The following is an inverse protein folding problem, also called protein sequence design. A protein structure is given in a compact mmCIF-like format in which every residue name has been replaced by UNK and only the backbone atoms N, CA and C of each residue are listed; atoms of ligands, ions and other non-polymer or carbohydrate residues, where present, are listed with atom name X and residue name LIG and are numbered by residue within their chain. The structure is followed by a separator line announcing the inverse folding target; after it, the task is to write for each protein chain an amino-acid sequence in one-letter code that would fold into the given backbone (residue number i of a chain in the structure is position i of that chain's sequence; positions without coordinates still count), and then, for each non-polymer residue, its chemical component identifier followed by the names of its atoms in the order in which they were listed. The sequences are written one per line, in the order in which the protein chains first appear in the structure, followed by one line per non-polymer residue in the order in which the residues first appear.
data_IF_694379787821
#
_entry.id   IF_694379787821
#
_cell.length_a   1.000
_cell.length_b   1.000
_cell.length_c   1.000
_cell.angle_alpha   90.00
_cell.angle_beta   90.00
_cell.angle_gamma   90.00
#
_symmetry.space_group_name_H-M   'P 1'
#
loop_
_entity.id
_entity.type
_entity.pdbx_description
1 polymer ?
#
# COMPACT_ATOMS: atom_id res chain seq x y z
N UNK A 1 10.36 3.86 -3.92
CA UNK A 1 9.06 2.65 -3.24
C UNK A 1 8.02 3.60 -3.90
N UNK A 2 7.03 2.82 -3.55
CA UNK A 2 5.57 3.03 -3.44
C UNK A 2 5.16 2.36 -1.68
N UNK A 3 4.95 3.63 -0.96
CA UNK A 3 4.06 3.52 0.48
C UNK A 3 2.63 2.96 0.57
N UNK A 4 2.59 1.70 1.60
CA UNK A 4 1.17 1.66 1.54
C UNK A 4 0.69 1.27 2.91
N UNK A 5 0.27 1.96 3.37
CA UNK A 5 -0.02 2.14 5.05
C UNK A 5 -1.80 1.04 5.36
N UNK A 6 -1.63 0.36 5.57
CA UNK A 6 -2.81 -0.17 5.56
C UNK A 6 -3.67 -0.30 7.01
N UNK A 7 -4.73 0.97 7.41
CA UNK A 7 -5.12 1.15 8.79
C UNK A 7 -6.27 0.99 8.74
N UNK A 8 -6.64 -0.55 9.10
CA UNK A 8 -8.22 -0.79 9.25
C UNK A 8 -9.04 -0.95 10.57
N UNK A 9 -9.89 -0.64 10.90
CA UNK A 9 -10.42 -0.77 11.86
C UNK A 9 -11.76 -1.71 11.63
N UNK A 10 -12.08 -2.60 12.43
CA UNK A 10 -12.82 -3.79 12.45
C UNK A 10 -13.68 -3.63 14.07
N UNK A 11 -14.91 -3.28 14.21
CA UNK A 11 -16.14 -3.15 14.87
C UNK A 11 -16.02 -2.54 16.40
N UNK A 12 -14.23 -1.98 16.38
CA UNK A 12 -13.82 -1.22 18.04
C UNK A 12 -12.50 -0.67 17.05
N UNK A 13 -13.29 0.86 17.74
CA UNK A 13 -11.65 1.68 17.13
C UNK A 13 -10.15 1.07 17.29
N UNK A 14 -10.11 -0.21 16.84
CA UNK A 14 -8.51 -0.97 16.60
C UNK A 14 -8.05 -0.82 15.25
N UNK A 15 -6.85 -0.25 15.04
CA UNK A 15 -5.59 -0.07 14.04
C UNK A 15 -5.05 -1.49 13.64
N UNK A 16 -5.11 -1.99 12.25
CA UNK A 16 -4.51 -2.82 12.02
C UNK A 16 -2.90 -3.00 12.30
N UNK A 17 -2.69 -3.80 13.29
CA UNK A 17 -1.37 -4.27 13.68
C UNK A 17 -0.16 -5.21 12.55
N UNK A 18 0.31 -3.96 11.41
CA UNK A 18 1.48 -4.32 10.97
C UNK A 18 2.57 -4.17 11.14
N UNK A 19 2.99 -4.83 12.43
CA UNK A 19 3.94 -4.67 12.40
C UNK A 19 4.61 -6.24 12.83
N UNK A 20 3.94 -6.98 12.54
CA UNK A 20 4.16 -8.68 12.42
C UNK A 20 4.63 -9.22 11.18
N UNK A 21 5.16 -8.90 10.34
CA UNK A 21 5.65 -9.57 9.53
C UNK A 21 5.89 -10.77 9.07
N UNK A 22 5.25 -12.22 8.96
CA UNK A 22 5.58 -13.25 8.74
C UNK A 22 6.74 -13.90 7.74
N UNK A 23 6.52 -13.43 6.82
CA UNK A 23 7.72 -13.62 5.78
C UNK A 23 7.20 -12.43 4.39
N UNK A 24 7.74 -12.51 3.53
CA UNK A 24 8.00 -11.00 2.45
C UNK A 24 8.53 -12.13 1.62
N UNK A 25 7.51 -12.70 0.56
CA UNK A 25 7.81 -13.42 -1.02
C UNK A 25 6.55 -12.87 -2.00
N UNK A 26 6.36 -11.32 -2.07
CA UNK A 26 5.75 -11.12 -3.09
C UNK A 26 5.85 -11.41 -4.40
N UNK A 27 4.93 -11.98 -5.24
CA UNK A 27 5.62 -12.33 -6.43
C UNK A 27 6.14 -13.45 -6.56
N UNK A 28 6.70 -14.01 -5.79
CA UNK A 28 8.16 -14.95 -5.60
C UNK A 28 9.32 -14.54 -5.92
N UNK A 29 9.13 -13.29 -5.44
CA UNK A 29 10.55 -12.81 -6.04
C UNK A 29 11.27 -12.44 -4.56
N UNK A 30 10.64 -13.30 -3.47
CA UNK A 30 11.92 -13.21 -2.15
C UNK A 30 11.71 -11.49 -1.06
N UNK A 31 11.95 -11.73 -0.27
CA UNK A 31 13.62 -12.42 0.24
C UNK A 31 13.12 -13.99 0.30
N UNK A 32 12.05 -14.61 0.75
CA UNK A 32 11.77 -16.03 1.26
C UNK A 32 11.34 -16.55 0.30
N UNK A 33 11.94 -17.17 -0.76
CA UNK A 33 11.49 -17.76 -1.84
C UNK A 33 10.86 -19.32 -2.03
N UNK A 34 10.91 -19.88 -1.01
CA UNK A 34 10.30 -21.55 -0.36
C UNK A 34 8.93 -21.56 0.52
N UNK A 35 8.39 -19.75 0.68
CA UNK A 35 7.16 -20.28 1.28
C UNK A 35 6.10 -19.44 -0.15
N UNK A 36 4.85 -19.34 0.30
CA UNK A 36 3.73 -18.93 -0.49
C UNK A 36 4.14 -17.40 -0.70
N UNK A 37 3.57 -17.45 -2.54
CA UNK A 37 4.28 -15.60 -2.92
C UNK A 37 3.26 -14.15 -3.16
N UNK A 38 3.25 -14.32 -1.42
CA UNK A 38 2.34 -13.13 -0.66
C UNK A 38 3.46 -12.35 0.03
N UNK A 39 3.60 -11.37 0.36
CA UNK A 39 3.50 -10.74 1.96
C UNK A 39 2.41 -10.66 2.98
N UNK A 40 2.50 -11.24 4.06
CA UNK A 40 2.23 -11.65 4.92
C UNK A 40 2.39 -11.14 6.57
N UNK A 41 1.18 -10.78 6.88
CA UNK A 41 0.95 -9.83 7.87
C UNK A 41 0.40 -10.70 9.11
N UNK A 42 0.86 -11.17 10.48
CA UNK A 42 0.35 -12.12 11.20
C UNK A 42 -0.88 -11.16 12.19
N UNK A 43 -1.97 -11.54 13.26
CA UNK A 43 -2.58 -10.84 13.43
C UNK A 43 -2.99 -9.79 13.66
N UNK A 44 -3.09 -8.99 12.82
CA UNK A 44 -3.31 -7.70 11.98
C UNK A 44 -4.49 -7.11 13.16
N UNK A 45 -5.36 -8.18 13.40
CA UNK A 45 -6.80 -7.90 13.91
C UNK A 45 -7.58 -8.84 15.29
N UNK A 46 -8.32 -8.73 15.93
CA UNK A 46 -9.00 -9.54 16.42
C UNK A 46 -10.63 -9.54 16.43
N UNK A 47 -11.18 -10.25 15.37
CA UNK A 47 -12.65 -9.99 15.89
C UNK A 47 -13.44 -10.97 16.46
N UNK A 48 -14.01 -10.63 17.37
CA UNK A 48 -14.90 -11.82 18.50
C UNK A 48 -13.66 -13.00 19.21
N UNK A 49 -12.64 -12.21 18.82
CA UNK A 49 -11.87 -13.43 20.20
C UNK A 49 -10.94 -14.82 18.88
N UNK A 50 -11.33 -14.12 17.32
CA UNK A 50 -10.47 -14.75 16.11
C UNK A 50 -9.74 -13.95 15.73
N UNK A 51 -8.24 -14.18 15.72
CA UNK A 51 -7.02 -14.07 15.85
C UNK A 51 -7.03 -13.71 14.21
N UNK A 52 -6.53 -12.36 13.35
CA UNK A 52 -6.60 -12.56 11.47
C UNK A 52 -5.33 -12.14 11.03
N UNK A 53 -4.66 -13.03 10.36
CA UNK A 53 -3.65 -12.15 9.49
C UNK A 53 -4.06 -12.01 7.88
N UNK A 54 -3.70 -11.05 7.32
CA UNK A 54 -3.51 -10.46 6.31
C UNK A 54 -2.36 -10.64 5.28
N UNK A 55 -2.68 -11.53 4.48
CA UNK A 55 -1.85 -11.56 2.95
C UNK A 55 -2.47 -10.71 1.92
N UNK A 56 -0.82 -10.17 1.02
CA UNK A 56 -1.23 -9.09 0.04
C UNK A 56 -0.69 -10.19 -1.02
N UNK A 57 -1.20 -10.45 -1.81
CA UNK A 57 -0.60 -10.88 -3.47
C UNK A 57 -0.76 -10.25 -4.65
N UNK A 58 0.48 -10.10 -5.33
CA UNK A 58 1.02 -9.87 -6.66
C UNK A 58 0.53 -10.32 -7.77
N UNK A 59 -0.24 -9.67 -8.95
CA UNK A 59 -0.85 -10.03 -10.00
C UNK A 59 0.72 -10.03 -10.96
N UNK A 60 0.07 -10.75 -12.17
CA UNK A 60 1.37 -11.34 -12.85
C UNK A 60 1.45 -9.60 -13.55
N UNK A 61 3.34 -10.19 -14.20
CA UNK A 61 4.33 -8.63 -14.15
C UNK A 61 4.61 -7.67 -13.26
N UNK A 62 4.40 -8.12 -12.21
CA UNK A 62 5.13 -7.47 -10.65
C UNK A 62 6.35 -7.37 -11.03
N UNK A 63 6.93 -5.89 -10.95
CA UNK A 63 8.40 -5.81 -11.31
C UNK A 63 8.80 -5.03 -10.37
N UNK A 64 9.94 -5.55 -9.61
CA UNK A 64 10.06 -4.59 -8.10
C UNK A 64 11.03 -3.73 -8.66
N UNK A 65 11.64 -2.57 -7.84
CA UNK A 65 12.89 -2.27 -7.40
C UNK A 65 13.52 -2.70 -7.15
N UNK A 66 13.42 -2.71 -5.72
CA UNK A 66 14.10 -3.62 -4.96
C UNK A 66 13.47 -4.50 -3.86
N UNK A 67 13.12 -5.98 -4.15
CA UNK A 67 12.58 -6.82 -3.14
C UNK A 67 12.82 -6.78 -1.74
N UNK A 68 14.10 -6.38 -1.09
CA UNK A 68 14.28 -5.53 0.64
C UNK A 68 13.46 -4.57 0.82
N UNK A 69 12.69 -3.29 0.00
CA UNK A 69 12.20 -2.95 0.54
C UNK A 69 10.58 -2.96 0.55
N UNK A 70 10.02 -4.54 0.73
CA UNK A 70 8.87 -5.14 0.49
C UNK A 70 8.77 -5.56 2.27
N UNK A 71 7.56 -5.13 2.69
CA UNK A 71 7.15 -5.41 3.82
C UNK A 71 7.23 -4.00 5.12
N UNK A 72 7.16 -3.73 6.04
CA UNK A 72 7.21 -2.90 6.95
C UNK A 72 8.31 -1.92 6.92
N UNK A 73 8.32 -1.06 6.74
CA UNK A 73 9.45 0.08 7.03
C UNK A 73 9.95 0.34 7.82
N UNK A 74 11.38 0.07 7.99
CA UNK A 74 12.39 -0.38 8.99
C UNK A 74 12.52 1.18 10.25
N UNK A 75 12.22 2.05 9.52
CA UNK A 75 12.54 3.67 9.99
C UNK A 75 11.14 3.91 11.26
N UNK A 76 10.63 2.99 11.06
CA UNK A 76 9.28 2.81 12.11
C UNK A 76 9.43 2.84 13.93
N UNK A 77 10.25 2.33 14.07
CA UNK A 77 10.55 1.97 15.43
C UNK A 77 10.03 3.16 16.43
N UNK A 78 9.40 4.24 16.12
CA UNK A 78 8.95 5.18 16.75
C UNK A 78 7.07 5.49 17.03
N UNK A 79 6.48 4.61 15.99
CA UNK A 79 5.42 4.97 15.32
C UNK A 79 4.53 4.05 14.81
N UNK A 80 3.06 4.01 14.42
CA UNK A 80 2.44 3.24 13.67
C UNK A 80 2.57 2.80 12.48
N UNK A 81 3.20 1.17 11.88
CA UNK A 81 3.49 0.64 11.54
C UNK A 81 3.13 0.76 9.94
N UNK A 82 3.72 0.80 8.63
CA UNK A 82 3.53 1.41 7.42
C UNK A 82 3.69 -0.05 6.48
N UNK A 83 3.27 -0.54 5.77
CA UNK A 83 3.47 -1.76 4.67
C UNK A 83 4.31 -0.92 3.42
N UNK A 84 5.35 -1.36 2.80
CA UNK A 84 6.04 -1.05 1.85
C UNK A 84 5.59 -1.67 0.33
N UNK A 85 5.43 -1.25 -0.95
CA UNK A 85 5.58 -2.28 -1.73
C UNK A 85 7.08 -1.76 -3.12
N UNK A 86 7.43 -2.19 -3.36
CA UNK A 86 8.73 -1.96 -4.18
C UNK A 86 8.26 -1.98 -5.55
N UNK A 87 8.63 -1.02 -6.03
CA UNK A 87 7.65 -0.67 -7.95
C UNK A 87 9.08 -0.36 -8.75
N UNK A 88 9.12 -1.03 -9.93
CA UNK A 88 9.92 -0.30 -10.55
C UNK A 88 9.50 1.15 -11.40
N UNK A 89 9.87 2.11 -11.81
CA UNK A 89 8.97 3.37 -12.78
C UNK A 89 8.94 2.56 -13.85
N UNK A 90 7.70 2.90 -14.70
CA UNK A 90 7.00 3.01 -15.58
C UNK A 90 6.58 1.58 -15.72
N UNK A 91 6.34 0.57 -14.27
CA UNK A 91 5.32 -0.44 -14.25
C UNK A 91 4.13 -0.29 -13.59
N UNK A 92 3.81 -1.50 -13.15
CA UNK A 92 2.21 -1.34 -12.01
C UNK A 92 2.29 -2.56 -12.07
N UNK A 93 1.43 -2.69 -10.34
CA UNK A 93 1.29 -4.02 -9.74
C UNK A 93 -0.66 -3.88 -9.39
N UNK A 94 -1.06 -4.83 -9.71
CA UNK A 94 -2.70 -5.29 -9.49
C UNK A 94 -2.05 -5.88 -7.89
N UNK A 95 -2.32 -5.30 -7.03
CA UNK A 95 -2.45 -6.28 -5.79
C UNK A 95 -3.86 -6.82 -4.95
N UNK A 96 -3.31 -7.69 -4.97
CA UNK A 96 -4.65 -8.16 -3.85
C UNK A 96 -4.39 -8.20 -2.17
N UNK A 97 -5.25 -7.37 -1.32
CA UNK A 97 -5.67 -7.91 -0.26
C UNK A 97 -6.55 -8.63 0.38
N UNK A 98 -5.84 -9.56 0.92
CA UNK A 98 -7.07 -10.73 1.71
C UNK A 98 -6.73 -11.16 3.13
N UNK A 99 -8.23 -11.43 3.70
CA UNK A 99 -7.76 -11.54 5.13
C UNK A 99 -8.11 -13.35 5.41
N UNK A 100 -7.40 -13.67 6.35
CA UNK A 100 -7.64 -15.08 6.96
C UNK A 100 -7.51 -15.26 8.48
N UNK A 101 -8.12 -16.47 8.57
CA UNK A 101 -7.72 -17.17 10.26
C UNK A 101 -6.30 -17.24 10.50
N UNK A 102 -5.89 -16.83 11.73
CA UNK A 102 -4.41 -16.74 11.89
C UNK A 102 -3.73 -18.31 11.49
N UNK A 103 -3.02 -18.33 10.84
CA UNK A 103 -1.91 -19.44 10.85
C UNK A 103 -2.44 -20.48 9.62
N UNK A 104 -3.77 -20.00 9.09
CA UNK A 104 -4.36 -20.96 8.10
C UNK A 104 -4.58 -20.57 6.74
N UNK A 105 -5.30 -20.64 5.93
CA UNK A 105 -5.72 -20.59 4.64
C UNK A 105 -7.09 -20.11 4.36
N UNK A 106 -7.56 -20.45 5.36
CA UNK A 106 -9.52 -20.38 5.53
C UNK A 106 -9.85 -18.75 5.59
N UNK A 107 -10.53 -18.42 4.51
CA UNK A 107 -11.06 -17.23 4.48
C UNK A 107 -11.60 -16.41 5.52
N UNK A 108 -11.08 -14.84 6.17
CA UNK A 108 -12.49 -14.49 7.16
C UNK A 108 -12.99 -13.20 6.77
N UNK A 109 -14.43 -12.83 6.60
CA UNK A 109 -14.94 -11.74 6.50
C UNK A 109 -14.61 -10.97 7.38
N UNK A 110 -13.73 -9.52 7.25
CA UNK A 110 -13.64 -8.24 8.00
C UNK A 110 -15.02 -7.49 8.17
N UNK A 111 -15.34 -7.17 9.18
CA UNK A 111 -16.82 -5.74 8.80
C UNK A 111 -16.66 -4.52 8.51
N UNK A 112 -15.28 -3.98 8.75
CA UNK A 112 -14.94 -2.58 7.70
C UNK A 112 -13.59 -2.81 8.02
N UNK A 113 -13.09 -2.48 6.84
CA UNK A 113 -11.61 -1.88 6.79
C UNK A 113 -11.86 -0.36 6.08
N UNK A 114 -10.73 0.24 6.96
CA UNK A 114 -10.17 1.36 6.89
C UNK A 114 -9.22 1.09 6.13
N UNK A 115 -8.63 2.02 5.11
CA UNK A 115 -7.51 1.28 3.97
C UNK A 115 -6.68 2.78 3.65
N UNK A 116 -5.45 3.27 4.31
CA UNK A 116 -4.74 4.26 3.48
C UNK A 116 -3.59 4.19 2.53
N UNK A 117 -3.64 5.02 1.59
CA UNK A 117 -2.33 4.94 -0.12
C UNK A 117 -2.20 5.91 0.66
N UNK A 118 -0.29 6.00 1.02
CA UNK A 118 0.39 7.57 0.90
C UNK A 118 1.45 7.48 0.04
N UNK A 119 1.76 8.86 0.18
CA UNK A 119 2.84 8.83 -0.83
C UNK A 119 2.72 8.76 -2.34
N UNK A 120 1.61 9.45 -2.41
CA UNK A 120 0.87 9.32 -3.90
C UNK A 120 1.31 10.94 -4.27
N UNK A 121 2.30 11.13 -4.96
CA UNK A 121 3.88 12.49 -5.47
C UNK A 121 4.08 12.18 -6.97
N UNK A 122 5.28 13.49 -6.77
CA UNK A 122 5.56 13.26 -7.71
C UNK A 122 7.09 12.77 -7.60
N UNK A 123 7.34 12.08 -7.61
CA UNK A 123 9.26 11.54 -7.13
C UNK A 123 10.54 12.30 -8.28
N UNK A 124 9.69 12.78 -9.32
CA UNK A 124 10.73 13.46 -9.72
C UNK A 124 9.77 14.62 -11.03
N UNK A 125 9.75 15.16 -11.66
CA UNK A 125 9.21 15.97 -13.16
C UNK A 125 9.03 14.70 -14.16
N UNK A 126 9.41 13.85 -14.19
CA UNK A 126 8.81 12.51 -15.21
C UNK A 126 7.92 11.39 -14.73
N UNK A 127 7.77 11.67 -13.50
CA UNK A 127 7.40 9.99 -12.07
C UNK A 127 6.18 10.78 -11.31
N UNK A 128 5.10 9.80 -11.80
CA UNK A 128 4.18 10.38 -10.89
C UNK A 128 2.97 8.67 -10.30
N UNK A 129 3.17 8.94 -8.97
CA UNK A 129 2.32 7.62 -8.49
C UNK A 129 0.95 7.42 -8.48
N UNK A 130 0.54 6.89 -8.85
CA UNK A 130 -0.89 6.61 -9.25
C UNK A 130 -1.33 4.98 -8.22
N UNK A 131 -2.67 5.46 -8.28
CA UNK A 131 -3.57 3.94 -7.35
C UNK A 131 -5.27 4.22 -8.14
N UNK A 132 -5.48 3.08 -8.55
CA UNK A 132 -6.71 2.78 -8.77
C UNK A 132 -7.22 1.69 -7.89
N UNK A 133 -8.18 2.06 -6.94
CA UNK A 133 -9.20 1.15 -5.89
C UNK A 133 -10.47 1.44 -6.50
N UNK A 134 -10.89 0.05 -6.25
CA UNK A 134 -12.46 -0.61 -6.69
C UNK A 134 -13.44 -1.36 -5.09
N UNK A 135 -14.08 -1.43 -5.51
CA UNK A 135 -15.15 -1.72 -4.48
C UNK A 135 -15.18 -1.13 -3.27
N UNK A 136 -15.02 0.30 -2.78
CA UNK A 136 -15.10 1.05 -2.00
C UNK A 136 -16.15 1.40 -1.24
N UNK A 137 -16.80 1.65 -0.27
CA UNK A 137 -17.92 2.92 0.21
C UNK A 137 -17.70 4.04 0.50
N UNK A 138 -17.03 4.72 0.68
CA UNK A 138 -16.01 5.72 0.60
C UNK A 138 -14.88 6.15 0.76
N UNK A 139 -14.76 7.32 0.50
CA UNK A 139 -12.73 8.01 0.07
C UNK A 139 -13.15 9.10 0.73
N UNK A 140 -11.84 9.23 1.64
CA UNK A 140 -11.98 10.46 2.58
C UNK A 140 -10.38 11.00 1.82
N UNK A 141 -10.58 12.32 1.64
CA UNK A 141 -9.04 13.33 0.86
C UNK A 141 -9.51 14.49 1.97
N UNK A 142 -8.30 14.71 2.93
CA UNK A 142 -8.41 15.96 3.63
C UNK A 142 -8.46 17.15 2.61
N UNK A 143 -8.97 18.01 3.16
CA UNK A 143 -9.18 19.68 2.58
C UNK A 143 -8.31 20.39 1.69
N UNK A 144 -6.86 20.02 2.30
CA UNK A 144 -5.73 20.62 1.37
C UNK A 144 -4.92 19.41 0.32
N UNK A 145 -5.84 18.41 0.14
CA UNK A 145 -5.16 17.68 -0.85
C UNK A 145 -4.73 18.04 -2.01
N UNK A 146 -3.85 16.99 -2.77
CA UNK A 146 -3.23 17.91 -3.90
C UNK A 146 -3.44 16.22 -4.36
N UNK A 147 -4.10 15.46 -4.07
CA UNK A 147 -4.79 14.20 -4.94
C UNK A 147 -5.95 15.50 -5.94
N UNK A 148 -6.06 14.69 -7.30
CA UNK A 148 -7.41 14.53 -8.17
C UNK A 148 -7.62 13.20 -8.02
N UNK A 149 -8.87 12.86 -8.68
CA UNK A 149 -9.75 11.79 -8.90
C UNK A 149 -10.34 11.56 -10.47
N UNK A 150 -10.31 9.95 -10.89
CA UNK A 150 -11.45 10.05 -11.81
C UNK A 150 -12.23 9.02 -11.56
N UNK A 151 -13.74 8.93 -12.06
CA UNK A 151 -13.88 7.82 -11.69
C UNK A 151 -13.62 7.21 -12.65
N UNK A 152 -13.53 5.40 -12.09
CA UNK A 152 -13.39 4.35 -12.89
C UNK A 152 -14.87 3.51 -12.82
N UNK A 153 -15.01 2.57 -14.00
CA UNK A 153 -16.03 1.43 -13.42
C UNK A 153 -15.70 0.48 -12.18
N UNK A 154 -16.27 0.38 -11.07
CA UNK A 154 -16.28 0.11 -9.93
C UNK A 154 -15.50 0.72 -8.71
N UNK A 155 -14.79 1.72 -9.17
CA UNK A 155 -14.18 2.55 -8.38
C UNK A 155 -13.62 3.99 -9.06
N UNK A 156 -12.09 4.34 -8.46
CA UNK A 156 -11.94 5.89 -9.02
C UNK A 156 -10.04 5.29 -8.95
N UNK A 157 -9.69 6.25 -9.65
CA UNK A 157 -8.25 6.60 -10.06
C UNK A 157 -8.15 7.76 -9.16
N UNK A 158 -6.52 7.90 -8.75
CA UNK A 158 -6.26 8.72 -7.28
C UNK A 158 -4.81 9.00 -8.20
N UNK A 159 -4.55 10.48 -8.68
CA UNK A 159 -2.85 10.53 -8.92
C UNK A 159 -2.63 12.15 -8.17
N UNK A 160 -1.22 12.59 -8.44
CA UNK A 160 -1.42 13.88 -8.40
C UNK A 160 -1.78 15.11 -8.95
N UNK A 161 -2.04 16.08 -8.22
CA UNK A 161 -2.82 17.01 -9.24
C UNK A 161 -1.88 17.82 -9.88
N UNK A 162 -1.97 18.49 -11.49
CA UNK A 162 -0.96 18.90 -12.31
C UNK A 162 -0.15 20.05 -11.84
N UNK A 163 -0.78 20.90 -10.41
CA UNK A 163 0.33 22.09 -9.89
C UNK A 163 0.97 21.28 -8.80
N UNK A 164 0.91 20.02 -8.37
CA UNK A 164 1.41 19.80 -7.14
C UNK A 164 3.32 19.96 -7.25
N UNK A 165 3.73 20.12 -6.15
CA UNK A 165 5.24 20.09 -5.93
C UNK A 165 5.92 18.75 -6.49
N UNK A 166 6.76 18.26 -6.83
CA UNK A 166 7.74 17.21 -7.17
C UNK A 166 8.94 17.21 -5.70
N UNK A 167 9.12 16.15 -5.29
CA UNK A 167 9.77 15.46 -5.16
C UNK A 167 10.25 15.77 -3.30
N UNK A 168 8.79 16.26 -2.81
CA UNK A 168 8.53 17.57 -1.38
C UNK A 168 7.81 16.75 -1.00
N UNK A 169 7.72 15.38 -0.70
CA UNK A 169 7.05 13.81 -0.03
C UNK A 169 8.05 13.54 0.59
N UNK A 170 8.45 13.26 1.97
CA UNK A 170 9.13 12.43 2.93
C UNK A 170 8.16 11.49 3.23
N UNK A 171 8.89 10.07 2.93
CA UNK A 171 7.80 8.68 3.46
C UNK A 171 7.35 9.05 5.27
N UNK A 172 5.97 8.56 5.55
CA UNK A 172 5.76 8.41 6.67
C UNK A 172 6.71 7.70 7.54
N UNK A 173 6.87 8.68 8.86
CA UNK A 173 7.54 7.44 10.04
C UNK A 173 6.75 7.23 10.93
N UNK A 174 5.17 7.38 10.82
CA UNK A 174 4.19 7.20 11.62
C UNK A 174 2.91 7.32 10.42
N UNK A 175 1.52 5.90 10.71
CA UNK A 175 1.02 5.55 9.82
C UNK A 175 -0.46 6.44 10.04
N UNK A 176 -0.25 6.75 11.28
CA UNK A 176 -1.76 7.23 11.66
C UNK A 176 -1.26 8.80 12.04
N UNK A 177 -0.20 9.39 12.22
CA UNK A 177 0.40 10.54 12.85
C UNK A 177 1.27 11.16 11.42
N UNK A 178 0.56 11.83 10.53
CA UNK A 178 1.42 11.84 9.56
C UNK A 178 1.48 13.61 9.20
N UNK A 179 2.69 13.94 8.30
CA UNK A 179 2.74 15.64 7.83
C UNK A 179 1.26 16.19 7.48
N UNK A 180 1.21 17.45 7.56
CA UNK A 180 -0.02 18.16 6.46
C UNK A 180 0.43 17.91 5.15
N UNK A 181 1.86 17.89 4.56
CA UNK A 181 2.19 17.46 3.83
C UNK A 181 1.35 15.86 3.23
N UNK A 182 2.26 15.08 4.08
CA UNK A 182 2.02 13.76 3.89
C UNK A 182 0.31 13.33 3.63
N UNK A 183 -0.51 14.24 4.28
CA UNK A 183 -1.94 13.93 4.41
C UNK A 183 -2.37 13.97 3.14
N UNK A 184 -2.06 15.26 2.21
CA UNK A 184 -2.17 16.16 1.40
C UNK A 184 -2.11 14.94 0.39
N UNK A 185 -1.05 14.10 0.57
CA UNK A 185 -1.02 12.87 -1.02
C UNK A 185 -1.30 11.60 -0.31
N UNK A 186 -2.35 11.66 0.67
CA UNK A 186 -3.46 10.25 0.73
C UNK A 186 -4.02 10.37 0.58
N UNK A 187 -4.89 9.07 0.66
CA UNK A 187 -6.52 8.80 0.01
C UNK A 187 -6.30 7.21 1.31
N UNK A 188 -7.70 7.93 1.61
CA UNK A 188 -8.32 6.54 2.78
C UNK A 188 -9.60 6.28 2.09
N UNK A 189 -9.71 4.93 2.22
CA UNK A 189 -10.98 4.10 1.81
C UNK A 189 -11.48 3.40 3.07
N UNK A 190 -12.82 3.32 2.99
CA UNK A 190 -13.70 2.91 3.71
C UNK A 190 -14.10 1.64 3.00
N UNK A 191 -14.26 0.07 3.18
CA UNK A 191 -14.54 -0.64 2.70
C UNK A 191 -15.55 -1.71 4.10
N UNK A 192 -16.57 -1.64 3.56
CA UNK A 192 -17.58 -3.19 4.26
C UNK A 192 -17.46 -4.53 4.22
N UNK A 193 -17.66 -5.41 4.73
CA UNK A 193 -17.76 -6.72 4.38
C UNK A 193 -17.01 -7.38 3.38
N UNK A 194 -15.41 -7.39 3.77
CA UNK A 194 -14.54 -7.95 2.68
C UNK A 194 -13.46 -9.26 3.44
N UNK A 195 -13.67 -10.32 2.43
CA UNK A 195 -12.63 -10.89 2.69
C UNK A 195 -11.40 -10.58 1.76
N UNK A 196 -11.48 -10.03 0.78
CA UNK A 196 -10.48 -9.50 -0.03
C UNK A 196 -10.97 -8.38 -1.24
N UNK A 197 -10.16 -7.26 -0.74
CA UNK A 197 -10.50 -6.01 -2.10
C UNK A 197 -9.26 -6.06 -2.77
N UNK A 198 -8.95 -5.17 -3.69
CA UNK A 198 -7.93 -5.04 -4.51
C UNK A 198 -7.76 -3.68 -5.56
N UNK A 199 -6.18 -3.37 -5.54
CA UNK A 199 -6.33 -2.23 -5.85
C UNK A 199 -4.99 -2.15 -6.97
N UNK A 200 -4.64 -1.53 -7.93
CA UNK A 200 -3.90 -1.35 -8.77
C UNK A 200 -2.54 0.28 -8.55
N UNK A 201 -1.59 -0.25 -8.46
CA UNK A 201 -0.25 0.78 -7.88
C UNK A 201 0.48 0.73 -9.46
N UNK A 202 -0.03 2.06 -9.70
CA UNK A 202 0.74 2.46 -10.85
C UNK A 202 2.54 3.64 -10.05
N UNK A 203 3.79 3.47 -10.96
CA UNK A 203 4.61 4.18 -11.00
C UNK A 203 4.98 4.69 -12.33
N UNK A 204 4.40 5.88 -12.76
CA UNK A 204 4.63 5.88 -14.11
C UNK A 204 5.53 6.92 -14.22
N UNK A 205 6.24 6.83 -15.32
CA UNK A 205 7.55 7.62 -15.51
C UNK A 205 8.99 6.64 -16.38
N UNK A 206 10.06 7.00 -16.09
CA UNK A 206 11.56 6.11 -16.42
C UNK A 206 12.13 6.19 -15.45
N UNK A 207 12.57 5.19 -15.14
CA UNK A 207 13.35 4.95 -14.56
C UNK A 207 14.96 5.68 -14.65
N UNK A 208 15.25 6.97 -13.77
CA UNK A 208 16.04 7.34 -13.39
C UNK A 208 17.94 7.12 -13.50
N UNK A 209 17.40 5.60 -13.08
CA UNK A 209 18.36 4.53 -11.94
C UNK A 209 18.95 3.81 -13.07
N UNK A 210 19.15 3.74 -14.02
CA UNK A 210 20.03 2.70 -15.23
C UNK A 210 20.51 3.75 -16.87
N UNK A 211 21.09 4.69 -16.10
CA UNK A 211 21.83 4.88 -17.34
C UNK A 211 23.27 6.25 -16.93
N UNK A 212 23.75 5.84 -16.33
CA UNK A 212 25.04 6.80 -16.30
C UNK A 212 26.27 5.80 -15.85
N UNK A 213 26.68 5.38 -16.42
CA UNK A 213 28.03 4.19 -15.53
C UNK A 213 28.51 3.21 -16.47
N UNK A 214 28.33 3.18 -18.17
CA UNK A 214 29.37 2.88 -18.72
C UNK A 214 29.70 3.69 -20.00
N UNK A 215 31.05 3.97 -20.40
CA UNK A 215 31.55 4.90 -21.07
C UNK A 215 32.34 6.13 -20.75
N UNK A 216 33.71 5.73 -19.78
CA UNK A 216 34.93 6.01 -20.15
C UNK A 216 36.42 5.34 -19.72
#
# INVERSE_FOLDING_TARGET
ATLVCVAASADSDGVLDLSRVDYSNLGGLGPMRDVEQTLRFREVLDIYGVKVDMAMTAGQGYTPHDVSLNGLVDQLNQGNPVAAISLKAGTAIDLKVAFFEMGTTTPIRVPKVVFSVFDLERPSAKEEKRVTVKGFDAVYLTRATELMFQRVPGGAAFRPSDGAPVGDVTDPSDGLLLSERQRAHAATFIIHSVQAFSLRFALHGEDAGAGAGALA
#
